data_IF_635216363611
#
_entry.id   IF_635216363611
#
_cell.length_a   1.000
_cell.length_b   1.000
_cell.length_c   1.000
_cell.angle_alpha   90.00
_cell.angle_beta   90.00
_cell.angle_gamma   90.00
#
_symmetry.space_group_name_H-M   'P 1'
#
loop_
_entity.id
_entity.type
_entity.pdbx_description
1 polymer ?
#
# COMPACT_ATOMS: atom_id res chain seq x y z
N UNK A 1 5.25 -12.57 -12.11
CA UNK A 1 4.40 -12.68 -11.59
C UNK A 1 5.04 -12.56 -10.12
N UNK A 2 4.19 -11.72 -9.41
CA UNK A 2 4.68 -11.48 -8.16
C UNK A 2 3.37 -12.25 -7.08
N UNK A 3 2.14 -10.81 -7.39
CA UNK A 3 1.32 -11.15 -6.27
C UNK A 3 -0.03 -11.36 -8.19
N UNK A 4 -0.96 -12.17 -8.00
CA UNK A 4 -2.01 -12.72 -8.60
C UNK A 4 -3.38 -12.68 -7.99
N UNK A 5 -4.32 -11.65 -8.16
CA UNK A 5 -5.43 -11.52 -7.94
C UNK A 5 -6.39 -12.42 -8.67
N UNK A 6 -7.63 -13.03 -8.23
CA UNK A 6 -8.25 -14.12 -9.18
C UNK A 6 -9.55 -14.08 -8.39
N UNK A 7 -10.70 -13.22 -9.34
CA UNK A 7 -12.19 -13.37 -9.20
C UNK A 7 -12.62 -12.64 -7.49
N UNK A 8 -11.93 -11.97 -7.03
CA UNK A 8 -12.27 -11.65 -5.29
C UNK A 8 -13.45 -11.10 -5.60
N UNK A 9 -14.18 -11.63 -4.28
CA UNK A 9 -15.63 -11.12 -4.62
C UNK A 9 -15.58 -10.77 -2.29
N UNK A 10 -16.76 -9.56 -2.23
CA UNK A 10 -17.03 -9.53 -0.55
C UNK A 10 -17.97 -8.95 -0.71
N UNK A 11 -19.40 -9.69 0.15
CA UNK A 11 -20.11 -8.72 0.64
C UNK A 11 -20.34 -8.57 2.20
N UNK A 12 -20.98 -7.75 3.24
CA UNK A 12 -20.90 -7.47 4.13
C UNK A 12 -22.96 -7.57 4.22
N UNK A 13 -22.74 -8.25 5.54
CA UNK A 13 -24.42 -7.90 6.23
C UNK A 13 -24.52 -7.07 6.98
N UNK A 14 -25.54 -6.43 7.30
CA UNK A 14 -25.55 -5.14 7.92
C UNK A 14 -27.31 -5.15 8.27
N UNK A 15 -27.31 -4.85 9.96
CA UNK A 15 -28.55 -4.77 10.21
C UNK A 15 -29.18 -5.78 11.30
N UNK A 16 -29.62 -5.78 12.74
CA UNK A 16 -30.37 -6.63 13.36
C UNK A 16 -31.49 -7.15 12.73
N UNK A 17 -32.35 -6.94 12.85
CA UNK A 17 -33.70 -6.69 12.48
C UNK A 17 -34.03 -6.97 11.31
N UNK A 18 -33.38 -6.32 10.07
CA UNK A 18 -33.48 -6.08 9.02
C UNK A 18 -31.88 -6.70 7.84
N UNK A 19 -31.61 -7.72 7.86
CA UNK A 19 -30.29 -7.75 7.39
C UNK A 19 -30.47 -7.67 6.02
N UNK A 20 -29.46 -6.56 5.49
CA UNK A 20 -29.14 -6.20 4.42
C UNK A 20 -27.71 -7.22 3.39
N UNK A 21 -27.74 -7.44 2.98
CA UNK A 21 -26.07 -7.41 2.07
C UNK A 21 -26.14 -6.59 1.53
N UNK A 22 -24.43 -6.00 1.24
CA UNK A 22 -23.86 -5.07 0.94
C UNK A 22 -23.01 -6.10 -0.01
N UNK A 23 -22.70 -5.89 -1.23
CA UNK A 23 -21.69 -6.64 -2.42
C UNK A 23 -20.55 -5.21 -2.30
N UNK A 24 -19.29 -5.69 -1.80
CA UNK A 24 -18.45 -4.26 -1.96
C UNK A 24 -17.74 -4.86 -2.60
N UNK A 25 -16.85 -5.78 -2.70
CA UNK A 25 -16.22 -6.54 -4.26
C UNK A 25 -16.46 -7.20 -4.87
N UNK A 26 -17.01 -7.01 -6.15
CA UNK A 26 -17.43 -8.16 -7.54
C UNK A 26 -16.56 -8.33 -8.18
N UNK A 27 -16.03 -9.66 -8.06
CA UNK A 27 -14.83 -10.07 -9.29
C UNK A 27 -13.95 -9.21 -10.10
N UNK A 28 -13.29 -8.83 -8.79
CA UNK A 28 -11.66 -8.39 -8.62
C UNK A 28 -10.61 -9.00 -9.35
N UNK A 29 -9.95 -8.90 -10.28
CA UNK A 29 -8.51 -9.86 -11.16
C UNK A 29 -7.96 -8.92 -11.89
N UNK A 30 -6.35 -8.82 -11.01
CA UNK A 30 -5.69 -8.04 -11.45
C UNK A 30 -3.65 -9.07 -11.55
N UNK A 31 -2.67 -8.52 -11.87
CA UNK A 31 -1.63 -9.27 -11.01
C UNK A 31 -1.06 -7.91 -11.34
N UNK A 32 0.32 -8.24 -10.55
CA UNK A 32 1.43 -7.17 -9.90
C UNK A 32 3.03 -7.86 -10.48
N UNK A 33 3.58 -7.25 -10.46
CA UNK A 33 4.83 -7.51 -11.28
C UNK A 33 6.27 -7.34 -10.49
N UNK A 34 7.35 -7.83 -10.17
CA UNK A 34 8.27 -7.39 -9.95
C UNK A 34 8.84 -6.07 -10.49
N UNK A 35 8.89 -5.22 -9.54
CA UNK A 35 9.43 -3.89 -9.90
C UNK A 35 8.28 -3.24 -10.31
N UNK A 36 7.18 -3.62 -10.37
CA UNK A 36 6.18 -2.71 -10.94
C UNK A 36 5.36 -1.99 -9.94
N UNK A 37 4.94 -0.28 -10.53
CA UNK A 37 3.78 0.10 -9.74
C UNK A 37 2.59 0.24 -10.50
N UNK A 38 1.35 -0.46 -9.95
CA UNK A 38 0.22 -0.84 -10.11
C UNK A 38 -0.94 0.54 -9.19
N UNK A 39 -1.36 1.42 -9.64
CA UNK A 39 -2.03 1.81 -9.42
C UNK A 39 -3.39 1.73 -8.92
N UNK A 40 -3.91 1.79 -8.15
CA UNK A 40 -5.74 1.54 -8.15
C UNK A 40 -6.39 3.14 -7.84
N UNK A 41 -7.17 3.72 -8.50
CA UNK A 41 -7.52 5.18 -8.00
C UNK A 41 -9.14 4.40 -7.87
N UNK A 42 -9.73 5.27 -7.57
CA UNK A 42 -11.59 5.24 -7.18
C UNK A 42 -11.61 6.25 -6.18
N UNK A 43 -12.77 6.31 -5.97
CA UNK A 43 -13.88 7.12 -5.01
C UNK A 43 -13.95 6.46 -3.68
N UNK A 44 -13.99 6.96 -2.54
CA UNK A 44 -14.16 7.52 -1.12
C UNK A 44 -15.56 6.07 -0.81
N UNK A 45 -15.66 4.89 -0.78
CA UNK A 45 -16.37 3.43 -0.37
C UNK A 45 -16.21 2.64 -1.74
N UNK A 46 -15.79 3.31 -2.30
CA UNK A 46 -14.95 1.90 -3.76
C UNK A 46 -14.86 0.58 -3.52
N UNK A 47 -14.28 0.07 -2.30
CA UNK A 47 -13.37 -0.87 -1.70
C UNK A 47 -12.33 -1.11 -1.73
N UNK A 48 -11.52 -0.01 -1.90
CA UNK A 48 -10.20 0.45 -1.67
C UNK A 48 -9.55 -0.17 -0.42
N UNK A 49 -9.96 -0.10 0.38
CA UNK A 49 -9.33 -1.05 1.90
C UNK A 49 -10.33 -2.16 2.19
N UNK A 50 -11.60 -2.40 1.85
CA UNK A 50 -11.64 -3.78 1.87
C UNK A 50 -10.88 -4.73 1.07
N UNK A 51 -9.95 -4.47 -0.39
CA UNK A 51 -9.35 -5.04 -1.00
C UNK A 51 -8.01 -5.01 -0.40
N UNK A 52 -7.44 -4.22 0.24
CA UNK A 52 -5.98 -4.18 1.17
C UNK A 52 -6.30 -5.00 1.97
N UNK A 53 -7.30 -5.24 2.72
CA UNK A 53 -6.99 -6.39 3.81
C UNK A 53 -7.92 -7.52 2.95
N UNK A 54 -7.79 -8.02 2.16
CA UNK A 54 -8.35 -9.03 1.77
C UNK A 54 -6.58 -9.58 1.08
N UNK A 55 -5.98 -8.52 0.19
CA UNK A 55 -4.15 -9.00 -0.22
C UNK A 55 -3.48 -8.94 1.40
N UNK A 56 -3.92 -8.33 2.14
CA UNK A 56 -2.71 -8.66 3.71
C UNK A 56 -3.50 -9.50 4.47
N UNK A 57 -3.94 -10.68 4.27
CA UNK A 57 -4.74 -11.65 4.94
C UNK A 57 -5.37 -11.32 6.13
N UNK A 58 -6.07 -9.99 5.93
CA UNK A 58 -6.64 -9.48 7.11
C UNK A 58 -8.45 -9.55 7.02
N UNK A 59 -8.67 -9.99 6.28
CA UNK A 59 -10.22 -10.55 5.85
C UNK A 59 -10.14 -11.21 4.79
N UNK A 60 -11.23 -12.52 5.22
CA UNK A 60 -11.49 -13.49 4.32
C UNK A 60 -12.56 -13.06 2.93
N UNK A 61 -12.23 -13.26 1.82
CA UNK A 61 -13.23 -13.35 1.00
C UNK A 61 -14.17 -14.14 0.79
N UNK A 62 -15.40 -13.56 0.47
CA UNK A 62 -16.67 -15.04 -0.28
C UNK A 62 -16.29 -15.75 -1.25
N UNK A 63 -14.95 -15.02 -2.26
CA UNK A 63 -14.90 -16.04 -2.92
C UNK A 63 -13.65 -15.30 -4.03
N UNK A 64 -12.93 -16.15 -4.81
CA UNK A 64 -11.41 -16.14 -5.33
C UNK A 64 -10.10 -16.46 -4.90
N UNK A 65 -9.33 -16.00 -5.16
CA UNK A 65 -7.93 -16.19 -4.48
C UNK A 65 -7.09 -15.01 -4.89
N UNK A 66 -6.04 -15.50 -4.23
CA UNK A 66 -5.13 -14.17 -3.93
C UNK A 66 -4.00 -14.92 -3.95
N UNK A 67 -2.67 -15.51 -4.79
CA UNK A 67 -1.81 -15.93 -5.11
C UNK A 67 -0.47 -15.24 -5.03
N UNK A 68 0.48 -15.22 -4.40
CA UNK A 68 2.07 -14.68 -3.67
C UNK A 68 2.56 -15.95 -4.51
N UNK A 69 3.55 -15.18 -5.19
CA UNK A 69 4.42 -16.11 -5.79
C UNK A 69 3.60 -17.90 -6.41
N UNK A 70 2.67 -17.75 -6.90
CA UNK A 70 2.06 -18.60 -7.37
C UNK A 70 1.29 -19.61 -5.91
N UNK A 71 1.20 -19.47 -4.75
CA UNK A 71 0.90 -19.91 -3.84
C UNK A 71 -0.06 -19.43 -2.99
N UNK A 72 -1.27 -20.27 -3.06
CA UNK A 72 -2.60 -19.53 -2.75
C UNK A 72 -2.65 -19.33 -0.92
N UNK A 73 -2.36 -17.48 -0.77
CA UNK A 73 -2.57 -16.87 0.91
C UNK A 73 -3.44 -17.51 1.19
N UNK A 74 -4.70 -18.00 0.77
CA UNK A 74 -5.64 -18.35 1.85
C UNK A 74 -5.75 -19.66 2.66
N UNK A 75 -5.21 -20.42 1.97
CA UNK A 75 -3.97 -21.99 2.38
C UNK A 75 -3.23 -21.96 3.38
N UNK A 76 -2.53 -20.83 3.67
CA UNK A 76 -1.35 -20.57 5.01
C UNK A 76 -1.69 -21.04 6.04
N UNK A 77 -0.66 -21.73 6.45
CA UNK A 77 -0.71 -21.56 8.13
C UNK A 77 -0.39 -20.50 9.02
N UNK A 78 -0.68 -20.27 10.29
CA UNK A 78 0.09 -19.05 10.72
C UNK A 78 1.83 -18.64 10.69
N UNK A 79 2.43 -19.86 10.35
CA UNK A 79 3.79 -19.55 10.22
C UNK A 79 4.34 -19.37 8.70
N UNK A 80 3.62 -20.02 8.03
CA UNK A 80 3.98 -19.49 6.46
C UNK A 80 3.37 -18.17 5.96
N UNK A 81 2.21 -17.65 6.59
CA UNK A 81 1.93 -16.33 6.39
C UNK A 81 2.65 -15.44 7.22
N UNK A 82 3.28 -15.60 8.60
CA UNK A 82 4.55 -14.72 8.88
C UNK A 82 5.67 -14.88 7.70
N UNK A 83 6.19 -15.81 7.09
CA UNK A 83 7.34 -15.40 6.22
C UNK A 83 6.29 -14.72 4.98
N UNK A 84 5.19 -14.71 4.46
CA UNK A 84 4.78 -13.99 3.76
C UNK A 84 4.61 -12.37 3.76
N UNK A 85 4.15 -11.89 4.91
CA UNK A 85 4.28 -10.80 5.77
C UNK A 85 5.68 -10.02 5.82
N UNK A 86 6.32 -11.16 6.10
CA UNK A 86 8.29 -9.97 6.10
C UNK A 86 8.28 -9.43 4.82
N UNK A 87 8.09 -10.41 3.79
CA UNK A 87 7.91 -9.58 2.13
C UNK A 87 7.35 -8.97 1.73
N UNK A 88 5.63 -9.17 2.04
CA UNK A 88 4.49 -8.13 1.73
C UNK A 88 3.78 -7.32 3.01
N UNK A 89 4.30 -6.18 2.75
CA UNK A 89 4.12 -4.89 3.73
C UNK A 89 3.14 -3.78 3.48
N UNK A 90 2.60 -3.34 4.42
CA UNK A 90 1.65 -2.17 4.07
C UNK A 90 2.26 -0.41 4.63
N UNK A 91 2.02 0.46 4.17
CA UNK A 91 1.71 1.92 4.80
C UNK A 91 0.26 1.88 4.77
N UNK A 92 0.33 2.28 5.99
CA UNK A 92 -1.34 3.35 6.04
C UNK A 92 -1.38 4.64 5.72
N UNK A 93 -2.90 5.13 5.54
CA UNK A 93 -3.09 6.15 5.40
C UNK A 93 -2.57 7.31 6.32
N UNK A 94 -2.53 6.62 7.48
CA UNK A 94 -2.22 7.26 8.76
C UNK A 94 -0.76 6.65 9.25
N UNK A 95 0.69 7.16 9.14
CA UNK A 95 1.47 6.77 9.62
C UNK A 95 1.75 6.37 11.37
N UNK A 96 1.28 7.56 11.62
CA UNK A 96 1.41 7.49 13.06
C UNK A 96 0.29 6.31 13.74
N UNK A 97 -0.46 5.69 13.42
CA UNK A 97 -1.39 4.42 13.38
C UNK A 97 -0.26 3.38 13.24
N UNK A 98 0.72 3.57 12.65
CA UNK A 98 1.48 2.13 12.80
C UNK A 98 2.23 2.05 13.35
N UNK A 99 2.43 3.03 14.71
CA UNK A 99 3.69 3.58 15.12
C UNK A 99 2.82 3.11 16.76
N UNK A 100 3.86 2.85 17.65
CA UNK A 100 3.23 2.54 18.97
C UNK A 100 3.29 4.08 20.34
N UNK A 101 2.45 4.60 20.42
CA UNK A 101 2.44 5.98 21.23
C UNK A 101 3.23 5.88 22.22
N UNK A 102 3.71 5.02 22.65
CA UNK A 102 4.96 4.62 23.84
C UNK A 102 5.82 3.72 23.81
N UNK A 103 6.45 3.74 22.35
CA UNK A 103 7.70 3.47 21.90
C UNK A 103 8.81 4.67 21.20
N UNK A 104 9.93 4.63 21.65
CA UNK A 104 10.22 5.48 21.08
C UNK A 104 10.82 5.54 19.19
N UNK A 105 11.18 5.72 18.48
CA UNK A 105 11.18 5.95 17.17
C UNK A 105 12.34 4.57 16.93
N UNK A 106 13.20 4.78 17.53
CA UNK A 106 14.19 3.28 17.35
C UNK A 106 13.27 2.43 18.05
N UNK A 107 12.81 2.22 19.00
CA UNK A 107 12.18 0.95 19.03
C UNK A 107 10.91 0.13 18.13
N UNK A 108 10.42 1.49 17.75
CA UNK A 108 9.55 1.20 16.42
C UNK A 108 9.94 0.87 15.02
N UNK A 109 11.09 1.21 14.86
CA UNK A 109 12.31 0.86 13.56
C UNK A 109 12.45 -0.37 14.18
N UNK A 110 13.03 -0.59 14.95
CA UNK A 110 13.93 -1.80 15.47
C UNK A 110 12.84 -3.10 15.50
N UNK A 111 11.26 -2.85 15.99
CA UNK A 111 10.64 -3.53 16.17
C UNK A 111 10.09 -5.03 15.39
N UNK A 112 10.11 -4.58 13.97
CA UNK A 112 9.68 -5.96 12.68
C UNK A 112 11.32 -6.17 12.93
N UNK A 113 12.22 -5.82 12.63
CA UNK A 113 13.43 -6.60 12.43
C UNK A 113 13.74 -7.38 13.49
N UNK A 114 13.45 -7.15 14.74
CA UNK A 114 13.03 -8.45 15.91
C UNK A 114 12.46 -9.55 15.27
N UNK A 115 11.45 -8.91 15.05
CA UNK A 115 10.11 -9.99 14.88
C UNK A 115 10.59 -11.19 13.69
N UNK A 116 11.12 -10.75 12.89
CA UNK A 116 11.77 -11.35 11.40
C UNK A 116 12.85 -11.85 11.79
N UNK A 117 13.73 -11.47 12.92
CA UNK A 117 14.78 -12.15 13.13
C UNK A 117 16.11 -11.50 11.85
N UNK A 118 15.77 -10.28 11.58
CA UNK A 118 16.87 -9.64 10.37
C UNK A 118 17.61 -8.62 11.16
N UNK A 119 18.55 -8.82 12.51
CA UNK A 119 19.40 -8.36 13.52
C UNK A 119 20.30 -7.99 13.23
N UNK A 120 21.35 -8.67 11.77
CA UNK A 120 22.23 -8.97 11.77
C UNK A 120 22.57 -7.57 10.84
N UNK A 121 23.45 -7.14 11.58
CA UNK A 121 23.96 -5.83 10.90
C UNK A 121 23.00 -4.90 10.70
N UNK A 122 21.97 -4.65 12.02
CA UNK A 122 21.21 -3.86 12.16
C UNK A 122 21.63 -2.15 12.20
N UNK A 123 22.55 -2.01 12.83
CA UNK A 123 22.82 -0.62 13.23
C UNK A 123 23.51 0.09 11.71
N UNK A 124 24.22 -0.67 10.73
CA UNK A 124 24.79 -0.12 10.00
C UNK A 124 23.01 -0.36 8.60
N UNK A 125 22.99 -0.88 8.82
CA UNK A 125 21.46 -0.66 7.86
C UNK A 125 20.77 0.15 8.45
N UNK A 126 20.62 0.43 9.71
CA UNK A 126 19.63 1.70 9.96
C UNK A 126 20.03 2.76 9.73
N UNK A 127 21.79 2.85 10.11
CA UNK A 127 22.36 4.01 9.56
C UNK A 127 21.68 4.55 7.88
N UNK A 128 22.47 3.64 7.09
CA UNK A 128 22.30 3.63 5.98
C UNK A 128 20.53 4.10 5.34
N UNK A 129 19.40 3.49 6.26
CA UNK A 129 18.35 3.73 6.00
C UNK A 129 17.72 5.14 6.83
N UNK A 130 18.53 5.55 7.86
CA UNK A 130 18.05 6.84 7.96
C UNK A 130 19.11 8.57 7.02
N UNK A 131 20.17 8.03 6.42
CA UNK A 131 21.05 8.64 5.38
C UNK A 131 19.86 8.86 4.30
N UNK A 132 19.55 7.65 4.08
CA UNK A 132 18.44 7.79 2.12
C UNK A 132 17.31 8.10 2.83
N UNK A 133 16.33 8.08 3.74
CA UNK A 133 14.76 8.58 4.11
C UNK A 133 15.32 10.14 4.80
N UNK A 134 16.85 10.82 5.04
CA UNK A 134 16.29 12.08 5.09
C UNK A 134 16.37 12.10 6.73
N UNK A 135 16.31 11.40 8.03
CA UNK A 135 16.07 11.27 9.21
C UNK A 135 17.23 11.46 9.73
N UNK A 136 16.92 12.49 10.76
CA UNK A 136 18.01 12.97 11.68
C UNK A 136 18.34 11.88 12.83
N UNK A 137 19.20 11.88 13.27
CA UNK A 137 19.69 10.42 14.19
C UNK A 137 19.43 11.00 15.95
N UNK A 138 18.77 11.77 16.02
CA UNK A 138 18.58 12.98 17.08
C UNK A 138 17.00 12.41 17.33
N UNK A 139 16.11 12.24 16.24
CA UNK A 139 14.66 11.33 16.04
C UNK A 139 14.74 9.87 16.89
N UNK A 140 15.59 9.65 17.11
CA UNK A 140 15.61 7.58 16.76
C UNK A 140 15.08 7.87 18.84
N UNK A 141 15.43 9.11 19.99
CA UNK A 141 15.08 9.01 21.19
C UNK A 141 13.87 9.83 21.28
N UNK A 142 13.04 10.13 20.53
CA UNK A 142 12.29 10.82 20.29
C UNK A 142 10.58 9.65 20.27
N UNK A 143 9.48 10.26 20.80
CA UNK A 143 8.42 9.47 20.62
C UNK A 143 7.34 9.93 19.19
N UNK A 144 7.00 8.80 18.69
CA UNK A 144 5.88 9.55 17.62
C UNK A 144 5.23 10.63 17.60
N UNK A 145 4.40 10.94 18.49
CA UNK A 145 3.81 12.30 19.09
C UNK A 145 4.65 13.55 18.93
N UNK A 146 6.16 13.33 18.94
CA UNK A 146 6.84 14.86 19.02
C UNK A 146 7.05 14.86 17.58
N UNK A 147 6.99 13.81 16.32
CA UNK A 147 7.71 13.88 14.72
C UNK A 147 6.16 14.67 14.00
N UNK A 148 7.29 15.76 13.01
CA UNK A 148 5.97 16.07 11.98
C UNK A 148 5.54 14.65 11.11
N UNK A 149 4.23 15.13 10.11
CA UNK A 149 3.58 14.00 9.49
C UNK A 149 4.97 13.79 8.36
N UNK A 150 5.52 14.37 7.89
CA UNK A 150 6.52 14.14 6.89
C UNK A 150 7.86 13.05 7.54
N UNK A 151 8.06 13.28 8.77
CA UNK A 151 8.98 12.59 9.66
C UNK A 151 8.26 10.96 10.26
N UNK A 152 7.32 10.63 10.64
CA UNK A 152 6.05 9.92 11.02
C UNK A 152 6.44 9.03 9.15
N UNK A 153 5.88 9.42 8.39
CA UNK A 153 5.86 8.80 7.28
C UNK A 153 7.12 8.31 6.33
N UNK A 154 8.44 9.18 6.76
CA UNK A 154 9.77 8.72 6.93
C UNK A 154 10.06 7.50 7.46
N UNK A 155 9.92 7.35 8.56
CA UNK A 155 9.98 6.47 9.87
C UNK A 155 8.85 4.75 9.59
N UNK A 156 7.70 5.40 8.86
CA UNK A 156 6.89 4.46 8.78
C UNK A 156 7.72 4.07 7.43
N UNK A 157 8.22 3.97 6.67
CA UNK A 157 9.26 3.64 5.48
C UNK A 157 10.13 2.95 6.10
N UNK A 158 10.73 3.72 7.06
CA UNK A 158 12.15 3.04 7.26
C UNK A 158 11.80 1.67 8.25
N UNK A 159 11.12 1.71 9.04
CA UNK A 159 10.46 0.38 9.61
C UNK A 159 10.18 -0.43 9.52
N UNK A 160 9.45 -0.26 7.78
CA UNK A 160 9.47 -1.24 6.78
C UNK A 160 10.36 -1.88 5.77
N UNK A 161 11.55 -0.95 4.86
CA UNK A 161 12.11 -0.78 4.03
C UNK A 161 13.42 -1.72 4.78
N UNK A 162 13.83 -1.59 6.02
CA UNK A 162 14.59 -2.84 6.92
C UNK A 162 14.55 -3.90 6.67
N UNK A 163 13.23 -4.87 7.04
CA UNK A 163 12.88 -5.88 6.54
C UNK A 163 13.08 -6.49 4.87
N UNK A 164 13.45 -5.60 4.22
CA UNK A 164 13.41 -5.65 2.57
C UNK A 164 12.21 -6.65 2.36
N UNK A 165 11.27 -5.82 2.11
CA UNK A 165 10.32 -6.13 1.49
C UNK A 165 10.56 -6.35 -0.20
N UNK A 166 9.51 -7.19 -0.45
CA UNK A 166 8.93 -7.40 -1.76
C UNK A 166 8.30 -6.47 -2.42
N UNK A 167 7.15 -6.54 -2.04
CA UNK A 167 5.86 -6.02 -2.24
C UNK A 167 5.58 -4.61 -0.87
N UNK A 168 5.34 -3.82 -1.31
CA UNK A 168 4.52 -2.90 -0.69
C UNK A 168 2.88 -2.37 -0.89
N UNK A 169 2.18 -2.46 0.06
CA UNK A 169 0.90 -1.81 -0.49
C UNK A 169 0.93 -0.27 0.07
N UNK A 170 0.62 0.94 -0.79
CA UNK A 170 0.38 2.22 -0.23
C UNK A 170 -0.68 2.87 -0.51
N UNK A 171 -1.17 2.68 1.04
CA UNK A 171 -2.49 2.94 1.26
C UNK A 171 -2.84 4.65 1.64
N UNK A 172 -2.85 5.50 0.16
CA UNK A 172 -2.73 7.04 0.27
C UNK A 172 -1.32 7.56 0.75
N UNK A 173 -0.27 6.94 1.24
CA UNK A 173 0.69 7.45 1.44
C UNK A 173 1.21 8.93 1.92
N UNK A 174 0.77 9.90 0.58
CA UNK A 174 1.29 10.92 1.04
C UNK A 174 -0.21 12.19 1.28
N UNK A 175 -1.41 11.45 1.38
CA UNK A 175 -2.82 11.74 1.48
C UNK A 175 -2.56 13.17 2.35
N UNK A 176 -2.01 12.92 3.65
CA UNK A 176 -2.04 13.78 4.66
C UNK A 176 -0.91 15.32 5.15
N UNK A 177 -0.11 14.79 3.70
CA UNK A 177 1.08 15.84 3.78
C UNK A 177 0.94 16.81 2.82
N UNK A 178 1.87 18.02 3.01
CA UNK A 178 1.83 19.37 2.36
C UNK A 178 2.69 19.00 0.82
N UNK A 179 2.28 19.48 -0.27
CA UNK A 179 2.82 19.62 -1.58
C UNK A 179 4.13 19.26 -1.58
N UNK A 180 5.16 19.68 -0.82
CA UNK A 180 6.06 19.59 -0.96
C UNK A 180 6.91 18.89 -0.50
N UNK A 181 6.75 18.16 0.76
CA UNK A 181 7.08 16.72 1.47
C UNK A 181 6.25 15.89 0.58
N UNK A 182 4.99 15.91 -0.15
CA UNK A 182 4.14 14.69 -0.76
C UNK A 182 5.28 14.75 -1.94
N UNK A 183 6.42 15.26 -3.13
CA UNK A 183 6.89 15.19 -3.99
C UNK A 183 8.31 14.58 -3.75
N UNK A 184 9.15 14.94 -2.04
CA UNK A 184 10.09 14.17 -1.58
C UNK A 184 9.76 12.99 -1.38
N UNK A 185 8.76 12.35 -0.73
CA UNK A 185 8.19 11.04 -0.46
C UNK A 185 7.89 9.99 -1.76
N UNK A 186 7.65 10.77 -2.72
CA UNK A 186 7.24 10.07 -3.96
C UNK A 186 8.75 9.76 -4.68
N UNK A 187 9.34 10.67 -4.95
CA UNK A 187 10.94 11.10 -5.66
C UNK A 187 11.48 9.46 -4.83
N UNK A 188 11.57 9.84 -3.53
CA UNK A 188 12.32 8.66 -2.79
C UNK A 188 11.68 7.55 -2.83
N UNK A 189 10.14 7.36 -2.84
CA UNK A 189 9.75 5.71 -3.36
C UNK A 189 10.09 5.23 -4.52
N UNK A 190 10.18 6.13 -5.65
CA UNK A 190 10.98 5.84 -6.97
C UNK A 190 12.19 5.15 -6.58
N UNK A 191 13.17 6.09 -6.17
CA UNK A 191 14.64 5.51 -5.90
C UNK A 191 14.50 4.23 -5.48
N UNK A 192 13.65 4.15 -4.44
CA UNK A 192 13.91 2.60 -3.16
C UNK A 192 13.33 1.61 -4.12
N UNK A 193 12.45 1.93 -5.53
CA UNK A 193 11.79 0.76 -6.40
C UNK A 193 13.21 -0.01 -7.51
N UNK A 194 13.33 1.64 -8.07
CA UNK A 194 14.64 1.67 -8.52
C UNK A 194 15.99 0.22 -7.87
N UNK A 195 16.41 1.10 -6.91
CA UNK A 195 17.33 0.34 -6.29
C UNK A 195 16.99 -1.30 -5.77
N UNK A 196 15.81 -1.11 -5.45
CA UNK A 196 15.50 -3.02 -4.74
C UNK A 196 14.65 -3.73 -5.43
N UNK A 197 13.71 -3.11 -6.88
CA UNK A 197 12.90 -4.07 -7.83
C UNK A 197 11.43 -4.22 -6.75
N UNK A 198 11.27 -3.16 -5.91
CA UNK A 198 10.43 -3.63 -4.76
C UNK A 198 8.64 -3.05 -5.59
N UNK A 199 7.99 -4.34 -5.68
CA UNK A 199 6.36 -4.16 -6.76
C UNK A 199 5.87 -3.26 -5.36
N UNK A 200 5.03 -2.03 -5.76
CA UNK A 200 3.84 -1.61 -5.29
C UNK A 200 2.81 -1.23 -5.76
N UNK A 201 1.97 -1.53 -4.74
CA UNK A 201 0.25 -1.78 -5.08
C UNK A 201 -0.05 -0.13 -4.80
N UNK A 202 -0.38 1.04 -5.47
CA UNK A 202 -0.52 2.33 -4.89
C UNK A 202 -1.68 3.16 -5.12
N UNK A 203 -2.12 2.83 -3.89
CA UNK A 203 -3.93 3.26 -3.88
C UNK A 203 -3.81 4.73 -3.48
N UNK A 204 -4.17 5.69 -4.67
CA UNK A 204 -4.53 6.85 -4.50
C UNK A 204 -5.56 7.34 -5.34
N UNK A 205 -6.83 8.66 -4.43
CA UNK A 205 -7.36 9.04 -4.84
C UNK A 205 -7.05 10.24 -5.95
N UNK A 206 -5.88 10.77 -5.93
CA UNK A 206 -5.05 11.71 -6.99
C UNK A 206 -4.27 11.19 -7.75
N UNK A 207 -5.33 11.65 -8.80
CA UNK A 207 -4.61 10.96 -10.33
C UNK A 207 -3.41 11.55 -10.45
N UNK A 208 -2.63 12.73 -10.45
CA UNK A 208 -1.61 13.24 -10.98
C UNK A 208 -0.27 12.33 -9.96
N UNK A 209 -0.62 12.03 -8.84
CA UNK A 209 0.43 11.03 -8.11
C UNK A 209 0.68 9.87 -8.50
N UNK A 210 -0.71 9.38 -9.59
CA UNK A 210 -0.93 8.01 -10.35
C UNK A 210 -0.25 8.26 -11.30
N UNK A 211 -0.32 8.69 -12.25
CA UNK A 211 0.45 9.29 -13.33
C UNK A 211 1.63 9.54 -13.16
N UNK A 212 2.11 10.38 -12.21
CA UNK A 212 3.95 9.94 -11.85
C UNK A 212 4.28 9.01 -11.40
N UNK A 213 3.66 7.64 -10.29
CA UNK A 213 3.58 7.06 -9.88
C UNK A 213 3.89 5.86 -10.48
N UNK A 214 2.71 5.12 -11.34
CA UNK A 214 2.24 3.74 -11.70
C UNK A 214 1.95 3.96 -13.34
N UNK A 215 2.98 2.77 -13.57
CA UNK A 215 3.46 2.04 -15.00
C UNK A 215 1.86 1.84 -15.23
N UNK A 216 0.89 1.29 -14.91
CA UNK A 216 -0.44 0.88 -14.83
C UNK A 216 -1.35 0.88 -13.40
N UNK A 217 -2.53 1.59 -14.47
CA UNK A 217 -3.49 2.44 -13.51
C UNK A 217 -4.61 1.25 -13.57
N UNK A 218 -5.09 1.23 -12.45
CA UNK A 218 -6.97 0.46 -12.28
C UNK A 218 -8.15 1.38 -11.37
N UNK A 219 -9.19 1.14 -12.25
CA UNK A 219 -10.16 2.20 -11.91
C UNK A 219 -11.17 1.55 -10.99
N UNK A 220 -11.03 1.57 -9.57
CA UNK A 220 -11.85 0.75 -8.75
C UNK A 220 -13.24 1.48 -8.62
N UNK A 221 -15.18 0.99 -8.92
CA UNK A 221 -16.04 1.83 -9.31
C UNK A 221 -16.85 0.49 -8.37
N UNK A 222 -17.60 0.96 -7.85
CA UNK A 222 -18.68 0.16 -7.06
C UNK A 222 -18.45 -1.31 -6.70
N UNK A 223 -17.05 -1.47 -6.22
CA UNK A 223 -16.85 -2.93 -6.06
C UNK A 223 -15.98 -3.38 -7.59
N UNK A 224 -16.17 -2.79 -8.38
CA UNK A 224 -15.83 -3.47 -9.77
C UNK A 224 -14.18 -2.27 -10.25
N UNK A 225 -13.42 -3.43 -10.54
CA UNK A 225 -12.55 -3.05 -11.60
C UNK A 225 -12.87 -2.68 -13.23
N UNK A 226 -13.30 -1.57 -13.11
CA UNK A 226 -14.02 -1.17 -14.32
C UNK A 226 -12.64 -0.67 -15.61
N UNK A 227 -11.41 -0.20 -14.80
CA UNK A 227 -10.98 -0.22 -15.80
C UNK A 227 -9.29 -0.51 -15.60
N UNK A 228 -8.38 -0.86 -16.03
CA UNK A 228 -7.19 -1.43 -16.45
C UNK A 228 -6.06 -1.67 -17.34
N UNK A 229 -5.35 -0.58 -17.15
CA UNK A 229 -3.90 -0.69 -18.29
C UNK A 229 -2.86 0.01 -18.34
N UNK A 230 -2.59 0.32 -19.17
CA UNK A 230 -0.99 1.86 -18.94
C UNK A 230 -1.81 2.63 -18.17
N UNK A 231 -1.13 3.22 -17.64
CA UNK A 231 -1.43 4.75 -16.66
C UNK A 231 -1.63 5.46 -17.78
N UNK A 232 -0.87 5.87 -18.91
CA UNK A 232 -0.61 7.37 -19.95
C UNK A 232 -2.82 6.73 -20.77
N UNK A 233 -3.00 5.22 -21.39
CA UNK A 233 -4.10 5.12 -21.79
C UNK A 233 -5.11 5.34 -20.85
N UNK A 234 -5.39 4.96 -19.68
CA UNK A 234 -6.43 4.71 -18.84
C UNK A 234 -6.51 6.31 -18.13
N UNK A 235 -5.82 7.45 -18.14
CA UNK A 235 -5.44 8.32 -17.69
C UNK A 235 -5.84 9.74 -18.87
N UNK A 236 -5.64 9.22 -20.05
CA UNK A 236 -5.34 10.16 -21.24
C UNK A 236 -6.71 9.97 -22.12
N UNK A 237 -6.85 8.39 -22.70
CA UNK A 237 -7.37 8.13 -23.11
C UNK A 237 -8.37 7.30 -22.59
N UNK A 238 -8.87 7.00 -21.67
CA UNK A 238 -10.11 6.36 -20.83
C UNK A 238 -11.44 6.09 -21.45
N UNK A 239 -11.30 4.19 -21.62
CA UNK A 239 -12.54 3.93 -22.44
C UNK A 239 -14.20 3.84 -21.56
N UNK A 240 -13.68 3.85 -20.67
CA UNK A 240 -15.16 3.30 -19.04
C UNK A 240 -15.24 4.69 -19.15
N UNK A 241 -16.79 4.79 -19.30
CA UNK A 241 -17.66 5.88 -19.16
C UNK A 241 -17.63 6.61 -17.42
N UNK A 242 -17.61 5.47 -16.61
CA UNK A 242 -16.84 6.37 -15.22
C UNK A 242 -15.42 6.53 -14.92
N UNK A 243 -14.26 6.33 -16.08
CA UNK A 243 -13.27 6.65 -16.25
C UNK A 243 -13.13 8.29 -16.99
N UNK A 244 -13.88 7.93 -17.97
CA UNK A 244 -13.74 9.65 -18.28
C UNK A 244 -14.36 10.28 -17.50
N UNK A 245 -15.34 10.43 -16.50
CA UNK A 245 -15.96 11.36 -15.85
C UNK A 245 -15.19 11.47 -14.29
N UNK A 246 -14.35 10.61 -13.99
CA UNK A 246 -13.44 10.68 -12.61
C UNK A 246 -12.44 11.54 -13.49
N UNK A 247 -11.41 11.03 -14.88
CA UNK A 247 -10.76 11.88 -15.44
C UNK A 247 -10.80 13.42 -15.46
N UNK A 248 -12.20 13.47 -16.09
CA UNK A 248 -12.55 15.34 -16.74
C UNK A 248 -12.65 15.82 -15.42
N UNK A 249 -13.62 15.38 -13.81
CA UNK A 249 -13.77 16.01 -12.53
C UNK A 249 -12.34 16.48 -12.21
N UNK A 250 -10.94 15.31 -12.42
CA UNK A 250 -10.37 16.24 -11.85
C UNK A 250 -9.18 16.72 -12.52
N UNK A 251 -9.30 16.63 -13.89
CA UNK A 251 -8.15 17.77 -14.54
C UNK A 251 -9.35 18.83 -14.83
N UNK A 252 -10.49 18.90 -14.47
CA UNK A 252 -11.24 20.36 -14.99
C UNK A 252 -11.11 21.73 -14.20
N UNK A 253 -10.42 20.59 -12.43
CA UNK A 253 -10.51 22.28 -11.78
C UNK A 253 -8.74 22.98 -11.34
#
# INVERSE_FOLDING_TARGET
MLLDVQHISKSFTTGYIRKVKKDVLKDISFTLWKGETLGIAGTSGAGKTTLIRILMQLLVPDGGVVLYRGVDLGGLSGKEMLAVRRTMQMIFQNPAAALHPRMTIRESIEEPSRLYGKMDHFEERMQEMLSRLQLRRELLSRYPAELSGGELQRVALARLLLISPEVLILDEPTSMLDVSVQAEILTLLQELQEDREIAYLFISHDLDVLSAMARRVGILSAGRLVEIGAAEDVLHHPQHPYTQELVRSFFAL
#
